data_IF_897448992977
#
_entry.id   IF_897448992977
#
_cell.length_a   1.000
_cell.length_b   1.000
_cell.length_c   1.000
_cell.angle_alpha   90.00
_cell.angle_beta   90.00
_cell.angle_gamma   90.00
#
_symmetry.space_group_name_H-M   'P 1'
#
loop_
_entity.id
_entity.type
_entity.pdbx_description
1 polymer ?
#
# COMPACT_ATOMS: atom_id res chain seq x y z
N UNK A 1 -3.62 -48.17 17.09
CA UNK A 1 -2.66 -47.47 16.66
C UNK A 1 -3.28 -46.76 15.60
N UNK A 2 -4.17 -45.73 16.22
CA UNK A 2 -4.55 -44.96 14.91
C UNK A 2 -3.99 -42.92 15.38
N UNK A 3 -2.66 -42.96 15.02
CA UNK A 3 -1.82 -41.63 15.58
C UNK A 3 -2.13 -40.23 14.34
N UNK A 4 -2.57 -39.24 14.77
CA UNK A 4 -2.30 -38.28 14.02
C UNK A 4 -2.64 -37.86 13.01
N UNK A 5 -3.86 -37.51 12.60
CA UNK A 5 -4.27 -37.00 11.33
C UNK A 5 -5.05 -35.44 11.60
N UNK A 6 -5.25 -34.91 12.97
CA UNK A 6 -6.06 -34.05 13.23
C UNK A 6 -5.09 -32.67 13.19
N UNK A 7 -3.93 -32.64 13.35
CA UNK A 7 -3.14 -31.64 13.39
C UNK A 7 -2.42 -30.52 12.40
N UNK A 8 -2.49 -31.55 11.54
CA UNK A 8 -1.89 -30.56 10.14
C UNK A 8 -2.96 -29.62 9.63
N UNK A 9 -4.28 -29.56 10.24
CA UNK A 9 -5.10 -28.47 9.71
C UNK A 9 -5.26 -27.22 10.60
N UNK A 10 -4.55 -26.91 11.23
CA UNK A 10 -4.50 -26.19 12.30
C UNK A 10 -3.27 -25.30 11.89
N UNK A 11 -2.39 -25.93 11.16
CA UNK A 11 -0.96 -25.28 10.84
C UNK A 11 -1.50 -24.27 9.55
N UNK A 12 -1.88 -24.85 8.73
CA UNK A 12 -2.46 -24.15 7.47
C UNK A 12 -3.19 -22.67 7.08
N UNK A 13 -3.94 -22.50 8.93
CA UNK A 13 -4.43 -21.36 8.75
C UNK A 13 -3.93 -20.44 9.72
N UNK A 14 -2.91 -20.11 9.86
CA UNK A 14 -2.12 -19.21 10.07
C UNK A 14 -0.71 -19.26 8.88
N UNK A 15 -0.97 -19.11 7.43
CA UNK A 15 -0.58 -18.20 6.71
C UNK A 15 -0.27 -16.32 7.48
N UNK A 16 0.44 -16.06 8.21
CA UNK A 16 0.92 -15.00 8.60
C UNK A 16 1.79 -14.49 6.94
N UNK A 17 0.85 -13.88 6.37
CA UNK A 17 2.01 -13.24 4.92
C UNK A 17 2.60 -12.07 5.71
N UNK A 18 3.73 -12.37 6.47
CA UNK A 18 4.44 -11.33 7.17
C UNK A 18 4.88 -10.84 5.83
N UNK A 19 4.36 -9.43 5.82
CA UNK A 19 4.78 -8.10 4.84
C UNK A 19 6.32 -8.47 4.63
N UNK A 20 6.93 -9.01 3.76
CA UNK A 20 7.99 -8.73 2.80
C UNK A 20 8.24 -7.65 3.10
N UNK A 21 9.32 -6.68 3.50
CA UNK A 21 9.43 -5.75 4.11
C UNK A 21 10.15 -5.19 2.29
N UNK A 22 9.09 -4.20 1.83
CA UNK A 22 9.58 -3.57 0.66
C UNK A 22 10.38 -2.31 0.49
N UNK A 23 11.29 -1.69 0.03
CA UNK A 23 11.73 -0.71 -0.85
C UNK A 23 11.31 0.31 -1.56
N UNK A 24 11.05 1.64 -1.43
CA UNK A 24 10.34 2.21 -2.68
C UNK A 24 11.16 3.41 -2.69
N UNK A 25 11.79 3.71 -4.41
CA UNK A 25 12.29 4.78 -4.69
C UNK A 25 11.20 5.59 -5.87
N UNK A 26 11.51 6.59 -4.98
CA UNK A 26 10.19 7.72 -5.44
C UNK A 26 10.70 8.45 -7.15
N UNK A 27 10.57 9.19 -7.97
CA UNK A 27 10.70 9.18 -9.59
C UNK A 27 12.08 8.37 -10.11
N UNK A 28 11.90 7.24 -9.95
CA UNK A 28 13.08 6.01 -10.55
C UNK A 28 12.50 5.06 -10.94
N UNK A 29 13.12 4.73 -11.75
CA UNK A 29 13.31 3.41 -12.62
C UNK A 29 13.59 2.10 -11.75
N UNK A 30 14.51 1.96 -11.26
CA UNK A 30 15.12 0.95 -10.30
C UNK A 30 15.72 1.74 -9.21
N UNK A 31 16.30 0.93 -8.40
CA UNK A 31 17.37 1.12 -6.92
C UNK A 31 18.53 2.69 -7.23
N UNK A 32 17.75 3.40 -6.43
CA UNK A 32 19.17 4.61 -6.16
C UNK A 32 19.49 4.38 -5.31
N UNK A 33 20.61 4.60 -4.72
CA UNK A 33 21.19 4.90 -2.97
C UNK A 33 19.75 4.07 -1.97
N UNK A 34 20.08 4.85 -0.86
CA UNK A 34 18.56 4.35 -0.13
C UNK A 34 17.14 4.83 -0.30
N UNK A 35 16.08 3.89 -0.24
CA UNK A 35 15.06 4.50 -0.30
C UNK A 35 14.49 5.45 -0.14
N UNK A 36 13.43 5.78 -0.59
CA UNK A 36 12.44 6.90 -0.19
C UNK A 36 11.35 6.63 0.69
N UNK A 37 11.04 5.44 0.63
CA UNK A 37 10.07 5.00 2.04
C UNK A 37 9.93 3.28 2.21
N UNK A 38 9.72 2.72 3.22
CA UNK A 38 9.93 1.73 3.25
C UNK A 38 8.66 1.03 3.86
N UNK A 39 7.93 0.10 3.29
CA UNK A 39 7.05 -0.68 3.89
C UNK A 39 7.02 -1.80 4.47
N UNK A 40 7.24 -1.94 6.10
CA UNK A 40 7.19 -3.16 6.88
C UNK A 40 6.15 -3.27 8.03
N UNK A 41 6.27 -4.55 8.04
CA UNK A 41 5.31 -5.01 9.33
C UNK A 41 4.01 -4.28 9.51
N UNK A 42 3.72 -3.61 8.25
CA UNK A 42 1.97 -3.00 8.17
C UNK A 42 2.53 -1.42 8.47
N UNK A 43 3.22 -0.68 8.34
CA UNK A 43 3.98 0.33 8.76
C UNK A 43 4.56 0.77 7.38
N UNK A 44 4.34 2.71 7.41
CA UNK A 44 5.28 3.34 5.98
C UNK A 44 5.98 3.84 6.53
N UNK A 45 7.34 4.31 6.32
CA UNK A 45 8.28 4.87 7.31
C UNK A 45 8.77 5.64 5.99
N UNK A 46 9.17 7.32 6.24
CA UNK A 46 10.04 7.92 5.35
C UNK A 46 10.86 8.43 5.78
N UNK A 47 12.47 8.53 4.76
CA UNK A 47 13.82 8.69 5.49
C UNK A 47 13.63 10.04 6.35
N UNK A 48 12.55 10.54 6.40
CA UNK A 48 13.08 11.97 6.99
C UNK A 48 12.12 11.95 8.38
N UNK A 49 11.50 10.96 8.68
CA UNK A 49 10.66 10.41 10.11
C UNK A 49 11.69 10.22 11.23
N UNK A 50 12.16 10.99 11.90
CA UNK A 50 13.01 11.35 13.03
C UNK A 50 12.12 11.09 14.25
N UNK A 51 10.90 10.32 14.74
CA UNK A 51 10.26 9.78 15.31
C UNK A 51 10.34 8.64 15.94
N UNK A 52 9.64 7.85 16.63
CA UNK A 52 9.27 6.10 17.19
C UNK A 52 8.54 5.82 16.61
N UNK A 53 7.37 6.48 16.10
CA UNK A 53 5.90 6.51 15.34
C UNK A 53 6.35 6.26 13.79
N UNK A 54 6.12 5.44 13.22
CA UNK A 54 5.59 4.96 11.89
C UNK A 54 4.77 6.36 11.44
N UNK A 55 5.42 6.77 9.95
CA UNK A 55 4.46 7.56 9.43
C UNK A 55 3.22 7.47 8.75
N UNK A 56 2.89 6.63 8.52
CA UNK A 56 1.41 5.34 8.12
C UNK A 56 1.67 3.97 9.15
N UNK A 57 0.23 3.82 9.38
CA UNK A 57 -0.33 2.76 9.75
C UNK A 57 -1.14 1.61 8.61
N UNK A 58 -1.23 0.79 8.44
CA UNK A 58 -2.05 -0.17 7.28
C UNK A 58 -2.61 -1.04 8.57
N UNK A 59 -4.19 -1.31 7.95
CA UNK A 59 -5.07 -2.07 8.39
C UNK A 59 -5.71 -2.61 7.40
N UNK A 60 -6.02 -3.78 7.86
CA UNK A 60 -6.58 -4.42 6.44
C UNK A 60 -8.40 -4.87 6.41
N UNK A 61 -8.60 -3.83 7.94
CA UNK A 61 -10.19 -3.68 7.81
C UNK A 61 -10.56 -2.00 8.54
N UNK A 62 -11.57 -1.53 8.09
CA UNK A 62 -12.12 -0.48 8.90
C UNK A 62 -12.46 -0.52 10.41
N UNK A 63 -11.42 -0.61 11.58
CA UNK A 63 -11.91 0.14 12.73
C UNK A 63 -11.63 1.22 13.01
N UNK A 64 -12.70 1.56 13.65
CA UNK A 64 -12.73 3.03 13.58
C UNK A 64 -12.21 3.55 14.94
N UNK A 65 -11.97 2.77 16.25
CA UNK A 65 -11.09 2.82 17.30
C UNK A 65 -9.58 2.88 16.92
N UNK A 66 -9.42 2.15 16.40
CA UNK A 66 -7.92 1.56 16.22
C UNK A 66 -7.54 3.23 14.97
N UNK A 67 -8.43 3.67 13.76
CA UNK A 67 -7.66 4.46 13.02
C UNK A 67 -8.08 5.89 13.77
N UNK A 68 -9.03 6.14 14.43
CA UNK A 68 -8.35 7.52 15.54
C UNK A 68 -7.28 7.44 16.42
N UNK A 69 -7.73 6.22 17.25
CA UNK A 69 -6.20 6.41 18.00
C UNK A 69 -4.61 6.64 17.16
N UNK A 70 -4.54 6.04 15.50
CA UNK A 70 -3.69 6.32 15.07
C UNK A 70 -3.40 7.84 14.77
N UNK A 71 -4.43 8.27 14.19
CA UNK A 71 -4.59 9.68 13.78
C UNK A 71 -4.72 10.49 14.74
N UNK A 72 -4.88 10.33 16.04
CA UNK A 72 -4.66 10.90 17.39
C UNK A 72 -3.24 11.09 17.65
N UNK A 73 -2.73 9.95 17.61
CA UNK A 73 -0.85 9.96 17.43
C UNK A 73 -0.32 10.37 16.36
N UNK A 74 -0.60 11.32 15.43
CA UNK A 74 -0.36 12.22 14.51
C UNK A 74 0.12 10.99 13.42
N UNK A 75 -0.23 9.86 13.28
CA UNK A 75 0.15 8.70 12.11
C UNK A 75 -1.24 9.05 10.89
N UNK A 76 -0.66 9.20 9.58
CA UNK A 76 -1.37 8.82 8.73
C UNK A 76 -2.25 7.30 8.86
N UNK A 77 -3.28 7.05 8.40
CA UNK A 77 -3.32 6.00 8.01
C UNK A 77 -4.09 5.35 6.80
N UNK A 78 -3.86 4.10 6.58
CA UNK A 78 -4.11 3.57 5.04
C UNK A 78 -4.54 2.40 5.75
N UNK A 79 -5.92 2.12 5.41
CA UNK A 79 -7.11 0.59 4.95
C UNK A 79 -7.06 0.10 4.03
N UNK A 80 -6.26 -1.06 3.77
CA UNK A 80 -6.52 -2.25 2.29
C UNK A 80 -7.50 -3.29 2.70
N UNK A 81 -8.42 -3.34 1.75
CA UNK A 81 -9.45 -4.03 1.72
C UNK A 81 -10.23 -4.71 0.88
N UNK A 82 -10.23 -5.90 0.43
CA UNK A 82 -10.55 -6.33 -0.99
C UNK A 82 -10.51 -5.40 -2.61
N UNK A 83 -9.19 -5.22 -2.00
CA UNK A 83 -8.65 -4.18 -3.56
C UNK A 83 -8.97 -2.97 -3.52
N UNK A 84 -9.42 -2.58 -2.38
CA UNK A 84 -9.83 -0.77 -2.17
C UNK A 84 -9.19 -0.31 -0.99
N UNK A 85 -9.27 0.85 -1.23
CA UNK A 85 -8.04 1.79 -0.37
C UNK A 85 -8.66 2.93 0.58
N UNK A 86 -8.57 3.23 1.75
CA UNK A 86 -8.86 4.47 2.20
C UNK A 86 -7.65 5.21 2.71
N UNK A 87 -7.70 6.31 2.65
CA UNK A 87 -6.13 7.52 3.20
C UNK A 87 -6.86 8.40 4.33
N UNK A 88 -6.27 8.11 5.52
CA UNK A 88 -6.95 8.44 6.34
C UNK A 88 -8.99 8.96 6.83
N UNK A 89 -9.26 8.04 6.21
CA UNK A 89 -10.60 8.12 6.36
C UNK A 89 -11.52 7.13 7.92
N UNK A 90 -12.29 7.85 8.57
CA UNK A 90 -12.66 7.24 10.28
C UNK A 90 -13.75 6.58 9.51
N UNK A 91 -14.88 6.26 8.41
CA UNK A 91 -16.05 6.13 8.10
C UNK A 91 -15.80 5.27 6.69
N UNK A 92 -17.07 5.13 6.56
CA UNK A 92 -17.91 4.21 5.56
C UNK A 92 -17.86 4.53 4.19
N UNK A 93 -17.64 5.48 4.07
CA UNK A 93 -17.09 6.59 2.61
C UNK A 93 -16.93 5.19 1.48
N UNK A 94 -17.47 5.61 0.44
CA UNK A 94 -16.67 4.77 -1.27
C UNK A 94 -15.07 4.80 -1.02
N UNK A 95 -14.63 4.28 -1.40
CA UNK A 95 -12.97 4.10 -1.48
C UNK A 95 -12.11 4.88 -1.66
N UNK A 96 -11.05 5.28 -1.25
CA UNK A 96 -10.14 6.60 -2.13
C UNK A 96 -10.36 5.75 -3.43
N UNK A 97 -9.17 4.52 -3.72
CA UNK A 97 -9.36 3.94 -4.67
C UNK A 97 -9.22 2.59 -4.87
N UNK A 98 -9.69 1.85 -5.79
CA UNK A 98 -9.84 0.14 -6.12
C UNK A 98 -8.75 0.13 -7.29
N UNK A 99 -8.24 -1.19 -6.88
CA UNK A 99 -7.26 -1.92 -7.90
C UNK A 99 -7.73 -2.92 -8.72
N UNK A 100 -7.57 -2.50 -9.92
CA UNK A 100 -8.64 -3.53 -11.13
C UNK A 100 -7.78 -4.34 -11.92
N UNK A 101 -8.39 -5.28 -13.05
CA UNK A 101 -7.69 -5.91 -13.25
C UNK A 101 -6.39 -5.48 -13.89
N UNK A 102 -5.04 -6.15 -14.19
CA UNK A 102 -4.01 -5.46 -15.25
C UNK A 102 -3.05 -4.87 -14.07
N UNK A 103 -3.10 -4.69 -12.80
CA UNK A 103 -2.43 -3.76 -11.85
C UNK A 103 -3.17 -2.12 -12.12
N UNK A 104 -4.09 -2.20 -12.72
CA UNK A 104 -4.69 -0.52 -12.60
C UNK A 104 -5.50 0.27 -11.47
N UNK A 105 -4.86 1.43 -11.30
CA UNK A 105 -5.09 1.82 -9.86
C UNK A 105 -6.30 2.85 -10.25
N UNK A 106 -7.53 3.04 -9.54
CA UNK A 106 -8.63 3.59 -10.02
C UNK A 106 -8.78 4.38 -9.30
N UNK A 107 -9.62 6.00 -9.30
CA UNK A 107 -9.81 6.82 -7.97
C UNK A 107 -11.19 6.20 -8.36
N UNK A 108 -11.68 7.09 -7.04
CA UNK A 108 -13.53 6.88 -6.71
C UNK A 108 -13.74 7.65 -7.59
N UNK A 109 -13.20 9.19 -8.19
CA UNK A 109 -13.62 10.27 -8.91
C UNK A 109 -13.35 10.19 -10.34
N UNK A 110 -12.75 9.06 -10.95
CA UNK A 110 -12.39 9.03 -11.89
C UNK A 110 -13.62 8.39 -13.12
N UNK A 111 -14.17 9.04 -13.47
CA UNK A 111 -15.02 8.93 -14.65
C UNK A 111 -14.71 8.57 -16.43
N UNK A 112 -13.01 9.01 -16.39
CA UNK A 112 -12.38 8.57 -17.61
C UNK A 112 -12.60 7.15 -18.20
N UNK A 113 -11.94 6.65 -19.32
CA UNK A 113 -11.41 5.71 -19.83
C UNK A 113 -9.97 5.25 -19.35
N UNK A 114 -8.97 6.03 -18.55
CA UNK A 114 -7.51 5.34 -18.17
C UNK A 114 -7.43 5.63 -16.88
N UNK A 115 -7.17 4.43 -16.50
CA UNK A 115 -6.69 4.30 -15.03
C UNK A 115 -5.73 6.09 -14.49
N UNK A 116 -5.85 5.93 -13.49
CA UNK A 116 -4.97 6.14 -12.59
C UNK A 116 -3.46 6.46 -12.46
N UNK A 117 -3.16 5.13 -12.36
CA UNK A 117 -1.55 4.53 -12.46
C UNK A 117 -1.61 3.17 -12.91
N UNK A 118 -0.85 2.62 -13.14
CA UNK A 118 -0.57 0.80 -13.20
C UNK A 118 0.65 0.57 -12.76
N UNK A 119 1.22 -0.48 -11.92
CA UNK A 119 1.90 -0.91 -11.31
C UNK A 119 2.20 -2.22 -12.59
N UNK A 120 3.56 -1.70 -13.31
CA UNK A 120 3.90 -2.85 -13.62
C UNK A 120 4.87 -4.38 -13.32
N UNK A 121 4.89 -5.44 -14.12
CA UNK A 121 5.57 -6.60 -13.51
C UNK A 121 7.00 -6.62 -12.87
N UNK A 122 7.71 -5.31 -12.96
CA UNK A 122 9.18 -5.07 -12.84
C UNK A 122 8.97 -4.68 -11.93
N UNK A 123 8.18 -3.85 -11.16
CA UNK A 123 7.87 -3.31 -9.77
C UNK A 123 7.72 -1.96 -10.18
N UNK A 124 7.74 -1.22 -10.97
CA UNK A 124 7.53 0.21 -11.58
C UNK A 124 6.40 0.62 -11.77
N UNK A 125 5.95 1.45 -10.92
CA UNK A 125 4.65 2.15 -10.86
C UNK A 125 4.82 3.50 -11.90
N UNK A 126 3.65 3.90 -12.56
CA UNK A 126 3.73 4.88 -13.35
C UNK A 126 2.04 5.54 -13.16
N UNK A 127 2.06 7.12 -12.83
CA UNK A 127 0.91 7.62 -12.61
C UNK A 127 0.38 7.98 -14.64
N UNK A 128 -0.68 8.11 -14.56
CA UNK A 128 -1.20 8.29 -15.81
C UNK A 128 -1.01 9.84 -16.32
N UNK A 129 -0.81 10.65 -14.99
CA UNK A 129 0.01 12.26 -15.44
C UNK A 129 1.54 12.33 -15.56
N UNK A 130 2.05 11.15 -14.86
CA UNK A 130 3.37 11.15 -15.29
C UNK A 130 4.03 11.42 -17.40
N UNK A 131 4.36 12.72 -17.61
CA UNK A 131 4.94 12.34 -18.92
C UNK A 131 6.16 12.26 -19.20
N UNK A 132 6.79 11.90 -17.75
CA UNK A 132 8.32 11.10 -18.26
C UNK A 132 9.18 9.92 -19.08
N UNK A 133 10.00 9.68 -18.86
CA UNK A 133 10.70 8.55 -19.34
C UNK A 133 11.00 7.26 -17.77
N UNK A 134 10.88 8.21 -16.49
CA UNK A 134 11.18 7.56 -15.45
C UNK A 134 9.74 7.07 -14.59
N UNK A 135 9.77 6.37 -13.81
CA UNK A 135 8.57 5.96 -13.34
C UNK A 135 8.33 7.08 -12.19
N UNK A 136 7.19 6.83 -11.50
CA UNK A 136 6.63 7.58 -10.67
C UNK A 136 7.36 6.56 -9.64
N UNK A 137 7.59 5.16 -9.16
CA UNK A 137 8.02 4.99 -8.09
C UNK A 137 8.68 3.37 -9.06
N UNK A 138 9.97 2.88 -7.97
CA UNK A 138 10.63 1.62 -8.25
C UNK A 138 10.03 1.09 -6.76
N UNK A 139 9.52 -0.39 -6.71
CA UNK A 139 8.94 -1.26 -5.73
C UNK A 139 9.55 -2.42 -6.06
N UNK A 140 10.84 -2.36 -4.92
CA UNK A 140 11.39 -3.76 -4.27
C UNK A 140 10.89 -4.82 -3.51
N UNK A 141 10.89 -5.72 -3.48
CA UNK A 141 10.18 -6.65 -2.67
C UNK A 141 9.33 -7.96 -3.31
N UNK A 142 8.35 -8.92 -2.62
CA UNK A 142 7.64 -9.57 -2.87
C UNK A 142 6.18 -9.18 -3.29
N UNK A 143 6.08 -8.09 -3.17
CA UNK A 143 4.57 -7.43 -2.43
C UNK A 143 4.51 -6.42 -3.75
N UNK A 144 4.92 -6.05 -4.51
CA UNK A 144 5.05 -4.97 -5.39
C UNK A 144 3.72 -4.61 -5.73
N UNK A 145 2.53 -5.50 -6.04
CA UNK A 145 1.05 -5.30 -6.39
C UNK A 145 0.96 -4.35 -5.63
N UNK A 146 0.54 -5.37 -4.22
CA UNK A 146 0.16 -4.00 -2.79
C UNK A 146 0.90 -2.98 -2.43
N UNK A 147 1.73 -3.23 -2.36
CA UNK A 147 2.98 -1.95 -1.51
C UNK A 147 2.52 -0.79 -3.26
N UNK A 148 2.86 -0.65 -4.06
CA UNK A 148 2.48 -0.26 -5.26
C UNK A 148 1.25 0.41 -5.16
N UNK A 149 0.31 -0.18 -4.83
CA UNK A 149 -0.86 0.31 -4.75
C UNK A 149 -1.18 1.03 -3.51
N UNK A 150 -0.70 0.70 -2.31
CA UNK A 150 -0.25 1.54 -1.47
C UNK A 150 0.39 3.35 -1.80
N UNK A 151 1.17 3.20 -2.33
CA UNK A 151 1.95 4.07 -2.70
C UNK A 151 1.55 4.87 -4.01
N UNK A 152 0.57 4.50 -4.72
CA UNK A 152 0.26 5.09 -5.45
C UNK A 152 -1.00 5.96 -5.33
N UNK A 153 -1.62 5.14 -4.33
CA UNK A 153 -2.29 6.06 -3.37
C UNK A 153 -2.17 6.97 -2.54
N UNK A 154 -1.22 7.21 -2.22
CA UNK A 154 -0.45 8.32 -1.09
C UNK A 154 -0.11 9.54 -2.65
N UNK A 155 0.63 8.94 -3.29
CA UNK A 155 0.87 9.98 -4.20
C UNK A 155 -0.39 10.88 -5.03
N UNK A 156 -1.41 10.34 -5.22
CA UNK A 156 -2.60 10.62 -5.60
C UNK A 156 -3.54 11.26 -5.09
N UNK A 157 -3.50 11.15 -3.34
CA UNK A 157 -3.92 11.79 -2.02
C UNK A 157 -2.94 13.51 -2.40
N UNK A 158 -2.06 13.52 -2.15
CA UNK A 158 -1.32 14.62 -1.92
C UNK A 158 -1.48 15.51 -3.24
N UNK A 159 -2.11 15.01 -4.20
CA UNK A 159 -2.17 16.05 -5.82
C UNK A 159 -3.51 16.50 -5.49
N UNK A 160 -4.42 16.22 -4.49
CA UNK A 160 -6.04 16.55 -4.32
C UNK A 160 -5.83 17.48 -3.55
N UNK A 161 -4.32 18.05 -3.25
CA UNK A 161 -4.85 18.94 -1.63
C UNK A 161 -4.00 20.32 -1.92
#
# INVERSE_FOLDING_TARGET
MKKIYLVILTIALFSSHAFADSNIWLNSNNKSITPNAIIKNHQIWLPTNQTQTPNFVIFDQMDQNKITQALTNNQGVIVIKNNQIWVNEISTQPPFAILRSGNQIWLQDNHGTVANAIIKPNGTLWLSTNNSTIASAYIEGNNQHQDGFIIAALLLSQQLQ
#
